data_IF_597404278480
#
_entry.id   IF_597404278480
#
_cell.length_a   1.000
_cell.length_b   1.000
_cell.length_c   1.000
_cell.angle_alpha   90.00
_cell.angle_beta   90.00
_cell.angle_gamma   90.00
#
_symmetry.space_group_name_H-M   'P 1'
#
loop_
_entity.id
_entity.type
_entity.pdbx_description
1 polymer ?
#
# COMPACT_ATOMS: atom_id res chain seq x y z
N UNK A 1 -19.08 -4.73 13.93
CA UNK A 1 -18.29 -3.68 13.35
C UNK A 1 -16.99 -3.72 13.87
N UNK A 2 -16.01 -4.42 13.46
CA UNK A 2 -14.73 -4.62 13.77
C UNK A 2 -13.75 -3.52 13.44
N UNK A 3 -14.08 -2.57 14.31
CA UNK A 3 -13.26 -1.03 14.32
C UNK A 3 -11.47 -1.47 14.37
N UNK A 4 -10.26 -1.09 13.48
CA UNK A 4 -9.07 -1.20 13.09
C UNK A 4 -8.53 0.17 14.65
N UNK A 5 -9.23 0.74 14.80
CA UNK A 5 -8.80 1.51 15.74
C UNK A 5 -9.57 1.68 17.73
N UNK A 6 -10.75 0.87 17.81
CA UNK A 6 -11.27 0.70 18.97
C UNK A 6 -11.37 -0.50 19.43
N UNK A 7 -10.25 -0.74 20.62
CA UNK A 7 -9.60 -2.29 21.37
C UNK A 7 -10.55 -3.60 20.64
N UNK A 8 -9.98 -3.62 19.43
CA UNK A 8 -10.65 -4.91 18.72
C UNK A 8 -9.57 -5.73 18.69
N UNK A 9 -9.48 -6.81 18.17
CA UNK A 9 -8.33 -8.06 17.72
C UNK A 9 -7.12 -7.52 17.20
N UNK A 10 -5.78 -7.40 17.64
CA UNK A 10 -4.87 -7.25 17.07
C UNK A 10 -4.85 -7.68 15.87
N UNK A 11 -4.05 -7.17 14.93
CA UNK A 11 -4.32 -7.54 13.76
C UNK A 11 -2.75 -7.39 12.94
N UNK A 12 -2.61 -8.47 11.95
CA UNK A 12 -1.16 -8.37 11.64
C UNK A 12 -1.46 -7.87 10.26
N UNK A 13 -0.61 -6.71 10.19
CA UNK A 13 -0.91 -5.64 8.75
C UNK A 13 0.91 -5.70 8.27
N UNK A 14 0.75 -5.98 6.52
CA UNK A 14 1.68 -5.82 5.82
C UNK A 14 1.56 -4.38 5.29
N UNK A 15 2.53 -3.89 5.82
CA UNK A 15 2.01 -2.17 4.87
C UNK A 15 3.73 -1.77 4.16
N UNK A 16 3.24 -1.69 2.39
CA UNK A 16 4.14 -1.82 1.53
C UNK A 16 4.30 -0.56 1.17
N UNK A 17 5.53 0.21 0.85
CA UNK A 17 5.65 1.53 0.36
C UNK A 17 6.40 1.46 -0.72
N UNK A 18 6.25 2.17 -1.49
CA UNK A 18 6.57 2.07 -2.93
C UNK A 18 7.33 3.66 -3.22
N UNK A 19 7.73 3.96 -4.21
CA UNK A 19 8.83 5.25 -4.36
C UNK A 19 8.04 6.84 -4.99
N UNK A 20 7.06 6.92 -4.26
CA UNK A 20 6.05 8.26 -4.50
C UNK A 20 6.79 9.32 -3.27
N UNK A 21 7.97 9.61 -3.38
CA UNK A 21 8.18 9.89 -1.90
C UNK A 21 7.76 11.45 -1.46
N UNK A 22 7.03 11.87 -2.11
CA UNK A 22 6.58 13.01 -2.16
C UNK A 22 5.00 13.00 -0.99
N UNK A 23 5.04 11.76 -0.46
CA UNK A 23 3.65 11.57 -0.44
C UNK A 23 3.95 11.39 1.75
N UNK A 24 5.16 10.91 1.13
CA UNK A 24 5.61 9.64 3.02
C UNK A 24 5.38 10.78 4.26
N UNK A 25 5.13 12.13 3.72
CA UNK A 25 4.80 12.83 5.07
C UNK A 25 3.35 12.76 5.16
N UNK A 26 2.44 12.31 4.58
CA UNK A 26 1.19 11.77 5.36
C UNK A 26 0.87 10.21 5.49
N UNK A 27 1.48 9.52 4.92
CA UNK A 27 1.35 7.93 4.35
C UNK A 27 2.63 7.52 6.16
N UNK A 28 3.17 7.83 6.19
CA UNK A 28 4.49 7.32 7.81
C UNK A 28 3.19 7.85 9.01
N UNK A 29 2.66 8.94 9.26
CA UNK A 29 1.89 8.72 10.33
C UNK A 29 0.60 7.85 10.07
N UNK A 30 0.31 7.45 9.02
CA UNK A 30 -0.97 6.63 9.04
C UNK A 30 -0.31 5.08 9.74
N UNK A 31 0.79 4.69 9.01
CA UNK A 31 1.58 3.87 9.50
C UNK A 31 1.90 3.84 10.98
N UNK A 32 1.83 4.95 11.50
CA UNK A 32 2.30 4.82 12.85
C UNK A 32 0.95 4.56 13.77
N UNK A 33 -0.28 5.50 13.16
CA UNK A 33 -1.39 5.31 13.73
C UNK A 33 -2.14 3.52 13.81
N UNK A 34 -1.45 2.90 13.16
CA UNK A 34 -1.92 1.18 12.87
C UNK A 34 -0.98 0.93 13.86
N UNK A 35 0.39 1.04 13.79
CA UNK A 35 1.34 0.43 14.61
C UNK A 35 0.94 0.71 16.22
N UNK A 36 0.13 1.81 16.69
CA UNK A 36 -0.35 1.67 17.81
C UNK A 36 -1.01 1.02 18.73
N UNK A 37 -2.10 0.04 17.87
CA UNK A 37 -2.65 -0.69 18.36
C UNK A 37 -2.94 -1.99 16.97
N UNK A 38 -1.80 -1.90 16.30
CA UNK A 38 -1.63 -3.60 15.61
C UNK A 38 -0.43 -3.83 15.53
N UNK A 39 0.04 -5.10 14.75
CA UNK A 39 1.67 -5.45 14.66
C UNK A 39 1.34 -5.11 12.95
N UNK A 40 2.57 -4.39 13.01
CA UNK A 40 2.54 -3.28 11.42
C UNK A 40 4.01 -3.96 10.81
N UNK A 41 4.29 -5.07 9.83
CA UNK A 41 5.14 -4.87 8.91
C UNK A 41 6.13 -4.05 7.77
N UNK A 42 6.68 -3.36 7.99
CA UNK A 42 7.02 -2.49 6.72
C UNK A 42 7.57 -3.11 5.64
N UNK A 43 7.05 -3.24 4.31
CA UNK A 43 7.71 -3.67 3.11
C UNK A 43 8.06 -2.76 2.27
N UNK A 44 9.60 -2.62 1.95
CA UNK A 44 10.03 -1.17 0.91
C UNK A 44 9.98 -2.05 -0.25
N UNK A 45 9.65 -1.04 -1.56
CA UNK A 45 10.32 -1.47 -2.51
C UNK A 45 11.44 -1.33 -2.88
N UNK A 46 11.82 -1.87 -4.08
CA UNK A 46 13.17 -1.19 -4.39
C UNK A 46 13.84 -0.02 -4.49
N UNK A 47 12.60 0.63 -5.20
CA UNK A 47 13.05 2.77 -4.97
C UNK A 47 13.10 3.29 -3.45
N UNK A 48 11.87 2.07 -2.71
CA UNK A 48 12.12 3.22 -1.58
C UNK A 48 12.77 3.27 -0.55
N UNK A 49 13.77 1.63 -0.58
CA UNK A 49 14.97 0.93 -0.14
C UNK A 49 16.49 1.69 -0.24
N UNK A 50 16.64 2.20 -1.72
CA UNK A 50 17.73 2.64 -2.16
C UNK A 50 17.30 3.88 -2.81
N UNK A 51 16.55 4.79 -2.93
CA UNK A 51 16.61 5.80 -3.38
C UNK A 51 16.53 7.48 -2.77
N UNK A 52 17.31 8.23 -2.92
CA UNK A 52 17.51 9.52 -1.91
C UNK A 52 16.97 10.42 -2.69
N UNK A 53 15.90 10.96 -2.48
CA UNK A 53 15.43 11.96 -3.20
C UNK A 53 15.25 13.54 -2.23
N UNK A 54 15.07 14.76 -2.96
CA UNK A 54 14.43 15.83 -2.23
C UNK A 54 13.59 15.81 -0.68
N UNK A 55 12.92 14.75 -1.03
CA UNK A 55 11.70 14.65 0.29
C UNK A 55 12.75 13.86 1.20
N UNK A 56 13.64 13.33 1.60
CA UNK A 56 14.94 12.75 2.09
C UNK A 56 15.55 11.87 1.51
N UNK A 57 16.25 11.02 2.69
CA UNK A 57 17.02 10.02 2.08
C UNK A 57 16.58 8.60 2.39
N UNK A 58 17.22 7.46 1.65
CA UNK A 58 16.39 6.32 1.49
C UNK A 58 16.64 5.73 2.98
N UNK A 59 18.02 6.35 3.73
CA UNK A 59 18.18 5.82 4.99
C UNK A 59 17.45 6.08 6.28
N UNK A 60 16.54 7.69 6.24
CA UNK A 60 15.73 8.44 6.79
C UNK A 60 14.39 7.42 7.01
N UNK A 61 14.27 7.19 5.79
CA UNK A 61 12.62 6.81 5.86
C UNK A 61 13.00 5.30 6.53
N UNK A 62 14.10 4.04 6.01
CA UNK A 62 14.22 2.90 6.81
C UNK A 62 14.06 3.03 8.24
N UNK A 63 14.78 4.21 8.33
CA UNK A 63 14.70 4.25 10.33
C UNK A 63 13.58 4.44 10.86
N UNK A 64 12.54 5.62 10.15
CA UNK A 64 11.26 5.92 10.56
C UNK A 64 10.53 4.93 10.54
N UNK A 65 10.52 4.30 9.78
CA UNK A 65 9.97 2.99 9.30
C UNK A 65 9.74 1.79 10.22
N UNK A 66 11.33 1.54 10.62
CA UNK A 66 11.43 0.68 11.68
C UNK A 66 11.38 1.48 12.90
N UNK A 67 11.12 2.33 13.39
CA UNK A 67 10.97 3.20 14.51
C UNK A 67 9.53 3.64 15.04
N UNK A 68 8.97 3.55 14.09
CA UNK A 68 7.42 2.81 14.23
C UNK A 68 6.91 1.95 14.46
N UNK A 69 7.49 1.05 13.60
CA UNK A 69 6.82 -0.21 13.31
C UNK A 69 7.52 -1.46 14.59
N UNK A 70 8.84 -0.60 14.94
CA UNK A 70 10.08 -1.98 15.89
C UNK A 70 10.45 -2.92 15.22
N UNK A 71 10.02 -2.93 14.11
CA UNK A 71 11.25 -3.97 12.32
C UNK A 71 11.50 -3.32 12.22
N UNK A 72 12.81 -3.88 11.46
CA UNK A 72 13.36 -3.19 9.95
C UNK A 72 12.39 -3.39 9.06
N UNK A 73 12.47 -1.83 7.53
CA UNK A 73 11.29 -3.07 6.57
C UNK A 73 11.99 -4.19 5.54
N UNK A 74 10.88 -5.23 5.54
CA UNK A 74 11.29 -6.61 4.41
C UNK A 74 11.33 -5.84 3.09
N UNK A 75 12.59 -6.37 2.73
CA UNK A 75 13.26 -5.46 1.12
C UNK A 75 13.89 -6.44 0.34
N UNK A 76 13.26 -7.53 0.51
CA UNK A 76 13.69 -8.82 -0.78
C UNK A 76 12.55 -9.93 -1.02
N UNK A 77 12.79 -10.38 -2.39
CA UNK A 77 11.76 -11.18 -2.54
C UNK A 77 11.82 -12.42 -1.83
N UNK A 78 13.10 -12.81 -1.41
CA UNK A 78 13.23 -13.84 -0.09
C UNK A 78 12.54 -13.80 1.41
N UNK A 79 12.88 -12.58 1.77
CA UNK A 79 11.96 -11.90 2.94
C UNK A 79 10.76 -12.00 2.79
N UNK A 80 9.94 -11.61 1.78
CA UNK A 80 8.95 -11.62 1.65
C UNK A 80 7.80 -13.06 1.13
N UNK A 81 8.62 -13.91 0.60
CA UNK A 81 7.92 -15.02 0.38
C UNK A 81 7.52 -15.84 1.43
N UNK A 82 7.83 -15.55 2.31
CA UNK A 82 7.10 -16.11 3.38
C UNK A 82 5.75 -15.63 3.84
N UNK A 83 5.21 -14.73 3.46
CA UNK A 83 3.82 -14.16 3.47
C UNK A 83 2.60 -14.93 3.09
N UNK A 84 3.07 -15.82 2.04
CA UNK A 84 1.91 -16.59 1.46
C UNK A 84 1.53 -17.94 2.54
N UNK A 85 2.26 -19.19 2.59
CA UNK A 85 2.73 -19.99 3.34
C UNK A 85 2.67 -20.06 4.78
N UNK A 86 3.04 -18.96 4.97
CA UNK A 86 2.75 -18.85 7.04
C UNK A 86 1.71 -17.88 7.37
N UNK A 87 1.12 -17.03 6.09
CA UNK A 87 -0.21 -16.38 6.43
C UNK A 87 -0.07 -15.17 7.53
N UNK A 88 1.47 -14.43 6.90
CA UNK A 88 1.85 -13.91 7.77
C UNK A 88 0.49 -12.67 7.97
N UNK A 89 0.13 -11.74 7.15
CA UNK A 89 -0.66 -10.38 7.47
C UNK A 89 -2.33 -11.12 7.58
N UNK A 90 -3.35 -10.08 7.82
CA UNK A 90 -4.54 -10.66 7.89
C UNK A 90 -5.26 -9.35 6.56
N UNK A 91 -4.52 -8.12 6.73
CA UNK A 91 -4.47 -7.17 5.34
C UNK A 91 -2.83 -6.67 4.70
N UNK A 92 -2.96 -6.99 3.69
CA UNK A 92 -1.56 -5.91 2.74
C UNK A 92 -1.89 -4.67 2.18
N UNK A 93 -1.39 -3.54 3.13
CA UNK A 93 -1.65 -2.26 2.64
C UNK A 93 -0.30 -1.62 1.32
N UNK A 94 -0.76 -1.56 0.39
CA UNK A 94 0.20 -0.31 -0.62
C UNK A 94 0.08 0.58 -0.69
N UNK A 95 0.66 1.61 0.37
CA UNK A 95 0.77 2.83 0.37
C UNK A 95 2.21 3.52 0.20
N UNK A 96 2.45 4.69 -0.58
CA UNK A 96 2.11 4.74 -1.54
C UNK A 96 2.06 3.64 -2.69
N UNK A 97 1.04 3.44 -3.73
CA UNK A 97 1.60 2.67 -4.50
C UNK A 97 1.34 3.42 -6.02
N UNK A 98 2.65 3.20 -6.78
CA UNK A 98 3.15 3.76 -8.01
C UNK A 98 2.26 3.31 -9.28
N UNK A 99 2.28 4.19 -10.27
CA UNK A 99 1.66 3.44 -11.46
C UNK A 99 3.01 2.18 -11.99
N UNK A 100 3.82 2.25 -11.80
CA UNK A 100 4.93 0.95 -11.95
C UNK A 100 4.23 -0.24 -10.92
N UNK A 101 3.76 -0.47 -9.99
CA UNK A 101 3.71 -1.12 -9.13
C UNK A 101 2.42 -1.61 -9.47
N UNK A 102 1.29 -0.72 -9.88
CA UNK A 102 0.19 -1.16 -10.47
C UNK A 102 -0.07 -2.06 -11.81
N UNK A 103 0.98 -1.63 -12.47
CA UNK A 103 1.41 -1.97 -13.89
C UNK A 103 1.77 -3.88 -13.35
N UNK A 104 2.80 -3.85 -12.47
CA UNK A 104 3.44 -5.21 -12.54
C UNK A 104 2.41 -5.80 -11.59
N UNK A 105 1.27 -5.44 -10.47
CA UNK A 105 0.24 -6.14 -9.84
C UNK A 105 -1.13 -6.13 -10.93
N UNK A 106 -1.00 -5.57 -11.92
CA UNK A 106 -2.11 -6.35 -12.76
C UNK A 106 -1.72 -6.91 -13.78
N UNK A 107 -0.84 -7.22 -13.90
CA UNK A 107 -0.23 -8.14 -15.00
C UNK A 107 0.77 -9.05 -14.13
N UNK A 108 0.34 -9.59 -13.10
CA UNK A 108 1.07 -10.47 -12.04
C UNK A 108 2.46 -11.07 -11.92
N UNK A 109 2.74 -10.06 -12.28
CA UNK A 109 4.49 -9.87 -12.19
C UNK A 109 5.02 -9.37 -10.87
N UNK A 110 5.34 -10.66 -10.45
CA UNK A 110 6.10 -10.56 -8.72
C UNK A 110 7.48 -10.55 -8.73
N UNK A 111 8.25 -9.80 -9.36
CA UNK A 111 9.52 -9.50 -9.66
C UNK A 111 9.87 -8.53 -8.37
N UNK A 112 9.50 -7.84 -7.67
CA UNK A 112 9.83 -6.87 -6.34
C UNK A 112 9.38 -7.65 -4.83
N UNK A 113 9.82 -6.73 -3.99
CA UNK A 113 9.29 -7.07 -2.91
C UNK A 113 7.80 -7.07 -2.78
N UNK A 114 7.21 -6.10 -3.31
CA UNK A 114 6.10 -5.57 -2.97
C UNK A 114 4.93 -6.47 -3.73
N UNK A 115 5.61 -6.58 -5.20
CA UNK A 115 4.56 -7.49 -6.01
C UNK A 115 4.74 -8.92 -5.20
N UNK A 116 5.55 -9.27 -4.90
CA UNK A 116 5.79 -10.72 -4.80
C UNK A 116 5.11 -11.06 -3.16
N UNK A 117 4.79 -10.29 -2.12
CA UNK A 117 4.14 -9.92 -0.98
C UNK A 117 2.45 -10.02 -1.37
N UNK A 118 2.62 -9.07 -2.14
CA UNK A 118 0.66 -9.33 -3.03
C UNK A 118 0.34 -10.62 -3.23
N UNK A 119 1.11 -11.04 -4.58
CA UNK A 119 1.04 -12.21 -4.75
C UNK A 119 0.86 -13.47 -3.96
N UNK A 120 1.63 -12.98 -3.10
CA UNK A 120 1.75 -14.48 -1.91
C UNK A 120 0.63 -14.29 -0.93
N UNK A 121 0.39 -12.95 -0.62
CA UNK A 121 -0.89 -13.10 0.28
C UNK A 121 -2.12 -12.97 -0.23
N UNK A 122 -2.32 -13.02 -1.25
CA UNK A 122 -3.52 -13.14 -2.41
C UNK A 122 -3.91 -14.85 -2.80
N UNK A 123 -2.97 -15.58 -2.77
CA UNK A 123 -3.06 -16.88 -2.42
C UNK A 123 -4.04 -17.49 -1.29
N UNK A 124 -3.99 -16.55 -0.05
CA UNK A 124 -5.03 -17.12 1.04
C UNK A 124 -6.68 -16.32 0.46
N UNK A 125 -6.42 -15.81 -0.02
CA UNK A 125 -7.96 -15.32 -0.22
C UNK A 125 -7.96 -13.80 0.85
N UNK A 126 -7.14 -13.02 0.67
CA UNK A 126 -7.36 -11.95 1.96
C UNK A 126 -7.14 -11.23 1.00
N UNK A 127 -7.40 -9.73 1.67
CA UNK A 127 -7.45 -8.46 0.72
C UNK A 127 -6.15 -7.71 0.80
N UNK A 128 -5.81 -7.03 -0.66
CA UNK A 128 -5.27 -6.38 -0.99
C UNK A 128 -5.22 -4.72 -1.10
N UNK A 129 -4.70 -4.07 -0.65
CA UNK A 129 -5.54 -2.19 -0.49
C UNK A 129 -4.65 -1.51 -1.22
N UNK A 130 -5.13 -0.93 -2.04
CA UNK A 130 -4.15 0.27 -2.87
C UNK A 130 -4.51 1.65 -2.48
N UNK A 131 -3.49 1.99 -2.52
CA UNK A 131 -3.06 4.20 -2.40
C UNK A 131 -3.08 4.55 -3.71
N UNK A 132 -3.41 4.36 -4.43
CA UNK A 132 -2.61 5.03 -5.85
C UNK A 132 -1.91 6.58 -5.61
N UNK A 133 -0.89 6.52 -5.81
CA UNK A 133 -0.32 7.70 -6.25
C UNK A 133 0.78 7.91 -7.20
N UNK A 134 0.12 7.87 -8.70
CA UNK A 134 0.97 8.42 -10.18
C UNK A 134 0.54 9.85 -10.97
N UNK A 135 1.78 9.91 -11.61
CA UNK A 135 1.33 11.06 -12.42
C UNK A 135 0.71 10.65 -13.51
N UNK A 136 0.80 9.69 -14.14
CA UNK A 136 0.49 9.11 -15.08
C UNK A 136 -0.74 7.88 -14.93
N UNK A 137 -1.92 7.83 -14.45
CA UNK A 137 -2.82 7.31 -13.66
C UNK A 137 -4.31 7.07 -14.37
N UNK A 138 -4.32 8.73 -15.56
CA UNK A 138 -5.28 8.65 -16.23
C UNK A 138 -4.72 8.53 -17.32
N UNK A 139 -3.81 7.95 -17.63
CA UNK A 139 -2.41 7.62 -19.15
C UNK A 139 -2.04 6.43 -19.18
N UNK A 140 -1.07 6.54 -19.28
CA UNK A 140 -0.40 4.84 -18.87
C UNK A 140 -1.13 3.69 -18.26
N UNK A 141 -1.17 3.91 -17.09
CA UNK A 141 -1.89 3.32 -15.66
C UNK A 141 -3.41 3.00 -15.72
N UNK A 142 -4.27 4.41 -16.46
CA UNK A 142 -5.37 4.18 -16.15
C UNK A 142 -5.84 2.49 -16.56
N UNK A 143 -5.38 1.68 -17.41
CA UNK A 143 -6.14 0.61 -17.80
C UNK A 143 -5.85 -0.51 -16.93
N UNK A 144 -4.22 -0.46 -16.19
CA UNK A 144 -4.17 -1.26 -14.76
C UNK A 144 -4.58 -0.96 -13.79
N UNK A 145 -5.34 0.43 -12.96
CA UNK A 145 -6.48 0.73 -12.20
C UNK A 145 -7.39 -0.25 -12.78
N UNK A 146 -8.22 -0.20 -13.70
CA UNK A 146 -9.19 -0.62 -14.32
C UNK A 146 -9.23 -2.24 -14.21
N UNK A 147 -8.05 -2.76 -14.35
CA UNK A 147 -8.23 -4.55 -14.27
C UNK A 147 -7.56 -4.48 -12.91
N UNK A 148 -7.08 -4.14 -11.96
CA UNK A 148 -7.30 -4.47 -10.56
C UNK A 148 -8.42 -3.99 -10.20
N UNK A 149 -9.53 -2.75 -10.48
CA UNK A 149 -10.82 -2.72 -9.34
C UNK A 149 -11.68 -4.35 -9.90
N UNK A 150 -11.44 -5.00 -11.25
CA UNK A 150 -11.70 -5.72 -11.64
C UNK A 150 -11.71 -7.12 -10.84
N UNK A 151 -10.67 -7.16 -10.17
CA UNK A 151 -10.06 -8.38 -9.42
C UNK A 151 -10.44 -8.91 -8.20
N UNK A 152 -10.56 -9.73 -7.69
CA UNK A 152 -11.03 -10.18 -6.22
C UNK A 152 -10.12 -9.65 -5.43
N UNK A 153 -10.22 -9.46 -4.21
CA UNK A 153 -9.27 -9.11 -3.02
C UNK A 153 -8.30 -7.79 -3.55
N UNK A 154 -8.78 -7.37 -4.22
CA UNK A 154 -8.26 -5.72 -4.52
C UNK A 154 -8.83 -4.41 -3.98
N UNK A 155 -8.44 -3.84 -2.81
CA UNK A 155 -9.66 -2.88 -2.65
C UNK A 155 -9.01 -1.04 -2.81
N UNK A 156 -9.70 -0.52 -3.17
CA UNK A 156 -8.99 0.79 -3.12
C UNK A 156 -9.25 2.11 -2.43
N UNK A 157 -8.56 2.64 -1.73
CA UNK A 157 -8.52 3.71 -1.09
C UNK A 157 -8.97 4.81 -1.96
N UNK A 158 -10.00 5.64 -1.60
CA UNK A 158 -10.35 6.67 -2.48
C UNK A 158 -9.87 7.52 -2.89
N UNK A 159 -9.77 7.87 -4.30
CA UNK A 159 -8.95 9.03 -4.46
C UNK A 159 -9.48 9.89 -5.92
N UNK A 160 -8.65 10.50 -6.53
CA UNK A 160 -9.17 11.71 -7.13
C UNK A 160 -7.69 12.32 -7.89
N UNK A 161 -8.17 13.59 -8.87
CA UNK A 161 -7.09 14.34 -9.42
C UNK A 161 -6.16 14.95 -8.14
N UNK A 162 -5.09 15.18 -8.18
CA UNK A 162 -4.19 15.99 -7.62
C UNK A 162 -4.36 17.54 -7.97
N UNK A 163 -3.98 17.33 -9.37
CA UNK A 163 -4.15 18.94 -9.64
C UNK A 163 -4.55 18.96 -11.27
N UNK A 164 -5.97 18.74 -11.30
CA UNK A 164 -6.36 18.65 -12.77
C UNK A 164 -6.10 19.92 -14.18
N UNK A 165 -5.05 20.85 -13.44
CA UNK A 165 -4.80 21.99 -14.73
C UNK A 165 -3.36 21.72 -14.53
N UNK A 166 -2.57 21.69 -13.39
CA UNK A 166 -1.09 21.57 -13.94
C UNK A 166 -0.77 20.32 -14.01
N UNK A 167 -1.74 18.76 -13.40
CA UNK A 167 -1.03 17.36 -13.58
C UNK A 167 -2.09 16.60 -14.28
N UNK A 168 -3.14 17.08 -15.45
CA UNK A 168 -4.22 16.27 -15.68
C UNK A 168 -4.24 14.63 -16.14
N UNK A 169 -3.24 13.86 -15.80
CA UNK A 169 -2.96 12.57 -15.56
C UNK A 169 -2.46 12.28 -14.34
N UNK A 170 -2.19 13.06 -13.09
CA UNK A 170 -1.98 12.38 -11.79
C UNK A 170 -3.46 12.15 -11.33
N UNK A 171 -3.44 10.96 -10.13
CA UNK A 171 -4.37 10.42 -9.34
C UNK A 171 -3.76 10.45 -8.33
N UNK A 172 -4.30 10.96 -7.17
CA UNK A 172 -3.75 10.39 -5.88
C UNK A 172 -4.70 10.03 -4.58
N UNK A 173 -4.52 8.85 -3.87
CA UNK A 173 -5.81 8.63 -3.20
C UNK A 173 -5.43 9.77 -1.88
N UNK A 174 -6.40 9.50 -1.28
CA UNK A 174 -6.88 10.38 -0.02
C UNK A 174 -6.41 9.38 1.61
N UNK A 175 -4.89 9.96 1.83
CA UNK A 175 -4.59 8.41 2.76
C UNK A 175 -5.09 8.91 4.06
N UNK A 176 -5.33 9.41 4.18
CA UNK A 176 -6.45 9.54 5.53
C UNK A 176 -7.90 8.31 5.81
N UNK A 177 -8.01 8.10 4.01
CA UNK A 177 -8.86 6.92 4.22
C UNK A 177 -8.33 5.45 4.25
N UNK A 178 -7.12 5.28 4.15
CA UNK A 178 -6.68 4.55 4.76
C UNK A 178 -7.13 3.08 5.07
N UNK A 179 -7.54 4.11 6.51
CA UNK A 179 -7.69 3.01 8.42
C UNK A 179 -9.13 2.40 7.69
N UNK A 180 -10.18 3.68 7.42
CA UNK A 180 -11.81 2.87 7.17
C UNK A 180 -11.88 2.38 5.81
N UNK A 181 -10.81 2.25 4.57
CA UNK A 181 -11.03 1.43 3.68
C UNK A 181 -10.20 -0.15 3.98
N UNK A 182 -9.24 -0.12 4.98
CA UNK A 182 -9.07 -1.38 5.37
C UNK A 182 -10.08 -1.78 6.17
N UNK A 183 -10.67 -1.49 6.97
CA UNK A 183 -11.86 -2.11 7.78
C UNK A 183 -12.85 -2.57 6.92
N UNK A 184 -13.18 -1.65 5.82
CA UNK A 184 -14.28 -2.62 4.69
C UNK A 184 -14.11 -3.57 3.93
N UNK A 185 -12.28 -3.62 3.87
CA UNK A 185 -11.72 -4.48 2.76
C UNK A 185 -11.69 -5.65 3.86
N UNK A 186 -11.69 -5.65 4.76
CA UNK A 186 -11.56 -6.63 5.83
C UNK A 186 -13.23 -7.75 5.97
N UNK A 187 -13.91 -6.71 5.74
CA UNK A 187 -15.54 -7.18 5.61
C UNK A 187 -15.62 -7.25 3.82
N UNK A 188 -14.66 -7.29 3.17
CA UNK A 188 -14.93 -8.12 1.75
C UNK A 188 -15.73 -6.40 1.07
N UNK A 189 -15.72 -5.37 1.36
CA UNK A 189 -16.87 -4.31 0.86
C UNK A 189 -15.67 -3.31 0.67
N UNK A 190 -15.84 -2.60 -0.72
CA UNK A 190 -15.17 -1.13 -1.18
C UNK A 190 -15.66 -0.48 -0.51
N UNK A 191 -15.28 0.38 -0.17
CA UNK A 191 -15.76 2.01 0.51
C UNK A 191 -16.68 2.86 -0.77
N UNK A 192 -17.23 3.42 -0.31
CA UNK A 192 -17.65 4.20 -1.69
C UNK A 192 -17.76 6.02 -0.57
N UNK A 193 -17.78 6.90 -1.46
CA UNK A 193 -17.92 6.74 -3.14
C UNK A 193 -15.95 6.93 -3.35
N UNK A 194 -15.61 5.78 -4.37
CA UNK A 194 -14.01 5.72 -4.79
C UNK A 194 -13.56 6.66 -5.52
N UNK A 195 -14.35 7.50 -6.07
CA UNK A 195 -13.97 8.97 -6.84
C UNK A 195 -14.09 9.84 -5.99
N UNK A 196 -13.17 10.64 -5.90
CA UNK A 196 -13.46 12.05 -5.22
C UNK A 196 -13.48 13.20 -5.98
#
# INVERSE_FOLDING_TARGET
>A
LRSLVQGGMIMEIGFAVCGSFCTYSIVFPVMEQLSREHHVTPIFSDAAYSVDSRFGTAREHIVMAETICGTPPLHTIAQVEPVGPKKLFDILIIAPCTGNTLAKLAHSIADTPVTMAAKSHLRNGRPVLVAVSSNDALAGAAENIGKLLARKHYYFVPFGQDNAEAKPTSLIADFRKIIPTAEAALEGRQIQPILL
#
